data_IF_265490976804
#
_entry.id   IF_265490976804
#
_cell.length_a   1.000
_cell.length_b   1.000
_cell.length_c   1.000
_cell.angle_alpha   90.00
_cell.angle_beta   90.00
_cell.angle_gamma   90.00
#
_symmetry.space_group_name_H-M   'P 1'
#
loop_
_entity.id
_entity.type
_entity.pdbx_description
1 polymer ?
#
# COMPACT_ATOMS: atom_id res chain seq x y z
N UNK A 1 29.76 -28.27 11.99
CA UNK A 1 29.55 -26.84 12.03
C UNK A 1 29.67 -25.66 10.30
N UNK A 2 28.27 -26.31 9.77
CA UNK A 2 28.11 -25.70 8.37
C UNK A 2 27.91 -23.91 9.14
N UNK A 3 28.54 -23.06 9.18
CA UNK A 3 28.35 -21.66 9.91
C UNK A 3 28.04 -20.51 8.90
N UNK A 4 28.83 -21.07 7.46
CA UNK A 4 28.90 -20.28 6.01
C UNK A 4 28.09 -19.77 5.12
N UNK A 5 27.84 -21.11 4.93
CA UNK A 5 26.55 -21.27 4.32
C UNK A 5 25.41 -20.83 4.29
N UNK A 6 25.01 -20.55 5.52
CA UNK A 6 23.73 -20.16 6.21
C UNK A 6 23.94 -18.45 6.29
N UNK A 7 24.78 -18.06 6.55
CA UNK A 7 25.07 -16.44 6.19
C UNK A 7 25.21 -15.82 4.79
N UNK A 8 25.85 -16.81 3.68
CA UNK A 8 25.50 -16.71 2.28
C UNK A 8 24.31 -16.19 1.92
N UNK A 9 23.55 -17.78 1.66
CA UNK A 9 21.59 -17.56 1.65
C UNK A 9 21.37 -16.66 2.60
N UNK A 10 21.28 -16.06 3.88
CA UNK A 10 20.95 -15.12 4.52
C UNK A 10 20.31 -13.88 3.49
N UNK A 11 21.88 -13.52 2.97
CA UNK A 11 22.50 -12.31 2.45
C UNK A 11 21.89 -12.24 0.94
N UNK A 12 21.66 -13.23 0.67
CA UNK A 12 20.97 -13.53 -0.88
C UNK A 12 19.74 -13.29 -0.57
N UNK A 13 19.42 -13.50 0.25
CA UNK A 13 17.82 -13.72 0.66
C UNK A 13 17.38 -12.08 1.03
N UNK A 14 18.32 -11.58 1.56
CA UNK A 14 18.17 -9.91 2.13
C UNK A 14 18.11 -8.90 0.87
N UNK A 15 19.25 -9.76 0.05
CA UNK A 15 19.30 -8.51 -1.64
C UNK A 15 18.35 -9.07 -2.51
N UNK A 16 18.03 -10.59 -2.51
CA UNK A 16 16.48 -10.34 -3.32
C UNK A 16 15.13 -9.88 -2.61
N UNK A 17 15.14 -9.62 -1.30
CA UNK A 17 13.85 -9.09 -0.65
C UNK A 17 14.42 -7.17 -0.89
N UNK A 18 15.54 -6.72 -1.17
CA UNK A 18 15.78 -5.12 -1.44
C UNK A 18 15.30 -4.81 -2.90
N UNK A 19 15.81 -5.95 -3.66
CA UNK A 19 15.49 -6.01 -5.00
C UNK A 19 14.04 -5.85 -5.47
N UNK A 20 13.48 -7.18 -4.83
CA UNK A 20 12.02 -6.70 -5.34
C UNK A 20 11.17 -5.59 -4.37
N UNK A 21 11.09 -5.10 -3.25
CA UNK A 21 11.25 -4.12 -3.13
C UNK A 21 11.67 -2.86 -4.37
N UNK A 22 12.34 -2.16 -3.74
CA UNK A 22 13.04 -1.33 -5.42
C UNK A 22 12.36 -1.59 -6.80
N UNK A 23 11.70 -3.40 -7.26
CA UNK A 23 11.11 -2.83 -8.32
C UNK A 23 9.58 -3.17 -7.83
N UNK A 24 9.03 -3.23 -7.06
CA UNK A 24 7.88 -2.79 -5.90
C UNK A 24 7.41 -1.14 -6.31
N UNK A 25 8.33 -0.54 -5.78
CA UNK A 25 8.24 0.95 -5.87
C UNK A 25 8.21 1.51 -6.58
N UNK A 26 8.91 1.24 -8.47
CA UNK A 26 9.50 1.39 -9.23
C UNK A 26 7.66 1.30 -10.23
N UNK A 27 7.17 0.11 -9.92
CA UNK A 27 6.38 -0.77 -10.88
C UNK A 27 4.98 0.58 -10.61
N UNK A 28 4.79 0.94 -9.05
CA UNK A 28 3.67 1.75 -9.38
C UNK A 28 4.09 2.91 -8.73
N UNK A 29 5.04 3.61 -8.84
CA UNK A 29 5.63 5.27 -8.91
C UNK A 29 4.77 6.27 -9.09
N UNK A 30 3.95 6.03 -10.46
CA UNK A 30 3.23 7.53 -11.00
C UNK A 30 2.17 7.43 -9.89
N UNK A 31 1.05 6.02 -9.60
CA UNK A 31 0.05 6.07 -9.30
C UNK A 31 0.21 6.16 -7.47
N UNK A 32 1.46 6.12 -6.99
CA UNK A 32 2.01 6.46 -5.41
C UNK A 32 1.76 7.75 -5.53
N UNK A 33 2.70 8.45 -6.78
CA UNK A 33 3.05 10.22 -6.86
C UNK A 33 1.85 10.73 -7.23
N UNK A 34 0.56 10.58 -7.84
CA UNK A 34 -1.09 10.73 -7.65
C UNK A 34 -1.52 10.32 -6.43
N UNK A 35 -1.39 9.78 -5.76
CA UNK A 35 -2.02 9.62 -4.97
C UNK A 35 -1.81 10.34 -3.73
N UNK A 36 -0.12 11.04 -3.31
CA UNK A 36 0.27 12.04 -2.49
C UNK A 36 -0.13 12.87 -3.30
N UNK A 37 0.00 13.51 -4.14
CA UNK A 37 -0.74 14.48 -4.66
C UNK A 37 -2.11 14.87 -4.50
N UNK A 38 -3.17 14.05 -4.51
CA UNK A 38 -4.39 14.60 -4.20
C UNK A 38 -4.85 13.49 -2.52
N UNK A 39 -3.46 13.67 -2.01
CA UNK A 39 -3.69 13.50 0.02
C UNK A 39 -4.51 12.18 -0.39
N UNK A 40 -4.49 11.04 -1.24
CA UNK A 40 -5.02 9.72 -0.42
C UNK A 40 -3.97 8.77 0.16
N UNK A 41 -5.16 8.08 1.22
CA UNK A 41 -4.29 6.96 1.56
C UNK A 41 -3.46 5.76 1.14
N UNK A 42 -2.72 5.06 1.23
CA UNK A 42 -2.06 4.19 0.07
C UNK A 42 -1.69 3.00 1.47
N UNK A 43 -2.20 1.80 0.99
CA UNK A 43 -2.21 0.38 1.81
C UNK A 43 -1.50 -0.53 0.70
N UNK A 44 -0.24 -0.86 1.29
CA UNK A 44 0.72 -1.76 0.32
C UNK A 44 -0.48 -3.07 0.96
N UNK A 45 -0.70 -4.27 -0.69
CA UNK A 45 -0.81 -5.28 0.08
C UNK A 45 -0.42 -6.13 -0.90
N UNK A 46 0.79 -6.33 -1.53
CA UNK A 46 1.89 -6.99 -2.01
C UNK A 46 2.87 -6.43 -3.01
N UNK A 47 2.93 -7.28 -4.14
CA UNK A 47 3.95 -7.41 -5.05
C UNK A 47 3.08 -6.52 -6.39
N UNK A 48 3.40 -5.17 -6.10
CA UNK A 48 2.44 -4.42 -7.55
C UNK A 48 1.17 -4.40 -6.83
N UNK A 49 0.45 -4.38 -5.68
CA UNK A 49 -0.54 -4.41 -5.38
C UNK A 49 -0.92 -3.47 -4.18
N UNK A 50 -1.28 -2.27 -4.54
CA UNK A 50 -1.82 -1.72 -3.44
C UNK A 50 -3.15 -0.85 -3.23
N UNK A 51 -3.89 -0.47 -2.65
CA UNK A 51 -5.33 0.26 -1.96
C UNK A 51 -4.80 1.39 -2.33
N UNK A 52 -5.64 2.13 -2.98
CA UNK A 52 -5.97 3.58 -2.75
C UNK A 52 -7.10 4.13 -2.18
N UNK A 53 -6.94 4.79 -1.53
CA UNK A 53 -8.60 5.31 -0.18
C UNK A 53 -8.51 6.93 -0.28
N UNK A 54 -9.47 7.43 -1.60
CA UNK A 54 -9.59 9.01 -1.58
C UNK A 54 -10.74 9.31 -0.25
N UNK A 55 -9.73 10.19 1.09
CA UNK A 55 -11.04 11.06 1.96
C UNK A 55 -11.88 11.17 1.53
N UNK A 56 -12.25 11.58 0.20
CA UNK A 56 -13.86 12.61 0.01
C UNK A 56 -14.90 11.35 -0.17
N UNK A 57 -14.48 9.73 -0.40
CA UNK A 57 -15.35 9.25 -0.46
C UNK A 57 -15.74 8.63 1.24
N UNK A 58 -14.98 8.80 2.48
CA UNK A 58 -15.65 8.88 3.80
C UNK A 58 -16.42 9.44 3.68
N UNK A 59 -16.29 11.00 3.48
CA UNK A 59 -17.31 11.97 3.58
C UNK A 59 -18.42 11.78 2.95
N UNK A 60 -18.75 11.35 1.37
CA UNK A 60 -19.87 10.85 0.87
C UNK A 60 -20.53 9.80 1.78
N UNK A 61 -19.83 8.77 2.66
CA UNK A 61 -20.61 7.64 3.04
C UNK A 61 -20.90 8.54 4.53
N UNK A 62 -20.48 9.05 5.34
CA UNK A 62 -20.70 9.71 6.50
C UNK A 62 -22.39 10.44 6.08
N UNK A 63 -22.24 11.21 5.01
CA UNK A 63 -23.18 12.31 5.00
C UNK A 63 -24.79 11.21 4.53
N UNK A 64 -24.24 10.37 3.43
CA UNK A 64 -25.49 9.30 3.28
C UNK A 64 -25.89 8.81 4.35
N UNK A 65 -25.07 8.65 5.59
CA UNK A 65 -25.37 7.41 6.75
C UNK A 65 -26.27 8.83 7.44
N UNK A 66 -25.82 10.09 7.52
CA UNK A 66 -26.92 10.91 8.23
C UNK A 66 -27.86 11.09 7.32
N UNK A 67 -28.08 11.08 6.27
CA UNK A 67 -29.92 11.58 5.49
C UNK A 67 -30.26 9.77 5.85
N UNK A 68 -29.90 8.99 5.57
CA UNK A 68 -30.80 7.92 5.96
C UNK A 68 -31.34 7.87 7.49
N UNK A 69 -30.56 8.55 8.35
CA UNK A 69 -30.73 8.33 9.82
C UNK A 69 -32.06 9.94 9.88
N UNK A 70 -32.01 10.70 9.32
CA UNK A 70 -32.53 11.54 9.46
C UNK A 70 -33.83 11.19 8.45
N UNK A 71 -34.06 10.49 7.58
CA UNK A 71 -35.07 10.21 6.76
C UNK A 71 -36.17 8.79 7.98
N UNK A 72 -35.20 8.32 8.94
CA UNK A 72 -36.33 7.35 9.53
C UNK A 72 -36.57 8.25 11.02
N UNK A 73 -36.36 8.87 10.85
CA UNK A 73 -37.14 9.52 11.92
C UNK A 73 -38.65 10.64 12.28
#
# INVERSE_FOLDING_TARGET
MHFHGTNALLLCKAQLILLLDGADRRLCADQDRWAYELEWTITRAGFGARQYRDPRFDLVQEVEAAGRMALMS
#
